data_IF_652970977455
#
_entry.id   IF_652970977455
#
_cell.length_a   1.000
_cell.length_b   1.000
_cell.length_c   1.000
_cell.angle_alpha   90.00
_cell.angle_beta   90.00
_cell.angle_gamma   90.00
#
_symmetry.space_group_name_H-M   'P 1'
#
loop_
_entity.id
_entity.type
_entity.pdbx_description
1 polymer ?
#
# COMPACT_ATOMS: atom_id res chain seq x y z
N UNK A 1 -17.57 8.16 -72.94
CA UNK A 1 -19.31 7.70 -72.91
C UNK A 1 -19.26 7.02 -71.71
N UNK A 2 -20.24 7.82 -70.96
CA UNK A 2 -21.14 7.28 -69.81
C UNK A 2 -21.42 5.97 -69.78
N UNK A 3 -21.80 5.01 -68.92
CA UNK A 3 -23.08 4.45 -68.37
C UNK A 3 -22.65 4.51 -66.80
N UNK A 4 -23.72 4.59 -66.15
CA UNK A 4 -23.87 4.41 -64.53
C UNK A 4 -24.74 3.14 -64.45
N UNK A 5 -24.35 2.88 -63.09
CA UNK A 5 -25.26 2.03 -62.30
C UNK A 5 -25.09 1.91 -61.14
N UNK A 6 -25.92 2.55 -59.80
CA UNK A 6 -25.62 2.33 -58.47
C UNK A 6 -26.77 0.65 -58.23
N UNK A 7 -26.55 -0.01 -57.32
CA UNK A 7 -27.17 -1.06 -56.45
C UNK A 7 -26.96 -0.80 -55.05
N UNK A 8 -27.62 -0.83 -54.13
CA UNK A 8 -28.28 -0.69 -53.02
C UNK A 8 -28.29 -2.25 -52.90
N UNK A 9 -27.75 -2.74 -51.97
CA UNK A 9 -28.43 -4.33 -51.55
C UNK A 9 -28.82 -4.13 -49.79
N UNK A 10 -29.97 -4.00 -49.52
CA UNK A 10 -30.19 -3.91 -48.24
C UNK A 10 -29.88 -5.35 -47.38
N UNK A 11 -29.46 -5.03 -45.66
CA UNK A 11 -30.07 -6.25 -45.45
C UNK A 11 -31.22 -5.80 -43.83
N UNK A 12 -31.68 -6.36 -43.56
CA UNK A 12 -32.95 -6.22 -42.29
C UNK A 12 -33.04 -7.47 -41.61
N UNK A 13 -32.30 -6.89 -39.72
CA UNK A 13 -33.24 -7.75 -39.13
C UNK A 13 -33.11 -6.61 -37.93
N UNK A 14 -33.73 -6.75 -36.99
CA UNK A 14 -34.79 -7.59 -36.58
C UNK A 14 -35.06 -7.36 -35.27
N UNK A 15 -35.85 -6.24 -34.71
CA UNK A 15 -36.60 -6.22 -33.22
C UNK A 15 -36.55 -5.19 -32.51
N UNK A 16 -37.71 -4.58 -32.11
CA UNK A 16 -37.46 -3.38 -31.28
C UNK A 16 -37.48 -3.65 -29.90
N UNK A 17 -36.19 -2.80 -29.58
CA UNK A 17 -36.54 -2.94 -27.73
C UNK A 17 -37.39 -1.60 -27.03
N UNK A 18 -38.54 -1.77 -26.29
CA UNK A 18 -38.89 -0.48 -25.87
C UNK A 18 -38.33 -0.08 -24.77
N UNK A 19 -38.01 1.36 -24.65
CA UNK A 19 -37.74 1.88 -23.46
C UNK A 19 -39.16 2.16 -22.28
N UNK A 20 -38.96 2.03 -20.89
CA UNK A 20 -39.82 1.80 -19.84
C UNK A 20 -39.00 3.16 -19.55
N UNK A 21 -39.71 3.97 -19.14
CA UNK A 21 -39.06 5.46 -18.44
C UNK A 21 -39.04 5.31 -16.59
N UNK A 22 -38.14 5.29 -16.00
CA UNK A 22 -37.75 4.73 -14.21
C UNK A 22 -38.23 6.64 -13.94
N UNK A 23 -39.71 6.19 -13.16
CA UNK A 23 -39.87 8.00 -12.63
C UNK A 23 -38.87 7.55 -11.09
N UNK A 24 -38.16 8.11 -11.02
CA UNK A 24 -37.75 8.90 -9.81
C UNK A 24 -39.01 9.69 -8.87
N UNK A 25 -39.19 8.98 -7.97
CA UNK A 25 -40.12 10.34 -6.83
C UNK A 25 -39.53 10.34 -5.79
N UNK A 26 -39.09 11.39 -5.96
CA UNK A 26 -38.05 12.44 -4.44
C UNK A 26 -39.51 12.32 -3.61
N UNK A 27 -39.16 12.09 -2.19
CA UNK A 27 -40.08 12.75 -1.40
C UNK A 27 -38.93 12.74 0.31
N UNK A 28 -40.11 13.64 0.54
CA UNK A 28 -39.40 14.47 1.35
C UNK A 28 -38.97 14.35 2.84
N UNK A 29 -38.45 14.74 4.23
CA UNK A 29 -38.01 15.35 4.94
C UNK A 29 -39.22 15.75 5.83
N UNK A 30 -39.45 15.02 7.12
CA UNK A 30 -39.82 16.12 8.32
C UNK A 30 -40.17 14.97 9.29
N UNK A 31 -39.28 15.48 10.57
CA UNK A 31 -39.05 15.89 11.89
C UNK A 31 -40.47 15.40 12.67
N UNK A 32 -40.08 14.75 13.75
CA UNK A 32 -40.21 14.93 14.78
C UNK A 32 -39.69 14.80 16.31
N UNK A 33 -39.39 15.48 16.94
CA UNK A 33 -38.93 15.74 18.01
C UNK A 33 -39.17 15.57 19.38
N UNK A 34 -38.92 14.87 20.46
CA UNK A 34 -39.03 14.99 22.12
C UNK A 34 -38.21 15.31 22.57
N UNK A 35 -37.69 16.18 23.44
CA UNK A 35 -36.71 16.55 24.14
C UNK A 35 -36.93 15.31 25.86
N UNK A 36 -35.99 15.15 26.60
CA UNK A 36 -35.71 15.59 27.61
C UNK A 36 -34.67 14.61 28.59
N UNK A 37 -33.66 14.71 29.20
CA UNK A 37 -33.43 16.09 29.90
C UNK A 37 -31.34 15.55 30.38
N UNK A 38 -30.31 16.61 30.51
CA UNK A 38 -29.40 16.56 31.11
C UNK A 38 -28.58 14.84 32.00
N UNK A 39 -27.36 15.42 31.32
CA UNK A 39 -26.07 14.78 32.44
C UNK A 39 -24.74 15.57 32.32
N UNK A 40 -24.07 16.28 32.43
CA UNK A 40 -22.54 16.79 32.25
C UNK A 40 -21.91 15.53 32.69
N UNK A 41 -20.75 15.01 32.66
CA UNK A 41 -19.76 14.19 32.99
C UNK A 41 -18.43 14.71 31.95
N UNK A 42 -17.41 15.07 32.19
CA UNK A 42 -16.49 15.65 31.99
C UNK A 42 -15.35 14.52 32.62
N UNK A 43 -14.47 13.48 32.10
CA UNK A 43 -13.74 12.74 32.81
C UNK A 43 -12.71 11.99 31.55
N UNK A 44 -11.78 12.97 30.85
CA UNK A 44 -11.05 12.39 30.58
C UNK A 44 -10.00 11.63 31.38
N UNK A 45 -9.59 10.43 31.46
CA UNK A 45 -8.57 10.06 32.16
C UNK A 45 -7.21 10.29 31.92
N UNK A 46 -7.11 10.84 33.19
CA UNK A 46 -5.16 11.33 32.87
C UNK A 46 -4.15 9.63 33.44
N UNK A 47 -3.39 9.61 32.76
CA UNK A 47 -2.62 8.82 33.03
C UNK A 47 -1.42 9.06 34.55
N UNK A 48 -1.64 7.88 35.12
CA UNK A 48 -0.55 7.93 36.60
C UNK A 48 -0.29 6.55 36.33
N UNK A 49 1.19 6.91 36.31
CA UNK A 49 2.17 5.57 36.17
C UNK A 49 2.12 5.51 37.72
N UNK A 50 1.90 4.31 38.59
CA UNK A 50 2.06 3.87 40.22
C UNK A 50 3.11 2.93 40.23
N UNK A 51 4.50 3.34 40.46
CA UNK A 51 5.27 1.99 40.47
C UNK A 51 5.70 2.42 42.11
N UNK A 52 4.84 1.21 42.67
CA UNK A 52 5.00 1.29 44.00
C UNK A 52 4.70 -0.34 44.76
N UNK A 53 5.99 -1.47 44.39
CA UNK A 53 5.61 -2.61 45.05
C UNK A 53 7.31 -2.62 45.62
N UNK A 54 7.42 -2.74 46.96
CA UNK A 54 8.37 -4.08 47.68
C UNK A 54 8.20 -3.71 48.99
N UNK A 55 7.56 -4.74 49.82
CA UNK A 55 7.83 -5.72 50.57
C UNK A 55 8.65 -4.59 52.16
N UNK A 56 8.13 -4.55 53.93
CA UNK A 56 8.43 -4.72 54.71
C UNK A 56 9.19 -6.21 55.22
N UNK A 57 10.50 -5.64 55.46
CA UNK A 57 11.46 -6.76 56.37
C UNK A 57 12.83 -5.63 57.12
N UNK A 58 12.67 -6.13 58.45
CA UNK A 58 13.29 -5.29 59.08
C UNK A 58 14.47 -6.69 59.81
N UNK A 59 15.81 -6.47 59.72
CA UNK A 59 16.31 -7.09 61.31
C UNK A 59 17.84 -6.50 60.58
N UNK A 60 18.81 -5.93 61.64
CA UNK A 60 20.26 -5.44 61.69
C UNK A 60 21.19 -6.58 61.38
N UNK A 61 21.94 -6.65 61.43
CA UNK A 61 23.43 -7.09 61.88
C UNK A 61 24.39 -7.47 60.94
N UNK A 62 25.76 -6.98 60.93
CA UNK A 62 27.16 -7.80 60.27
C UNK A 62 27.70 -7.94 59.15
N UNK A 63 28.69 -7.16 58.89
CA UNK A 63 29.57 -7.79 58.02
C UNK A 63 29.78 -7.20 56.49
N UNK A 64 31.35 -7.03 56.18
CA UNK A 64 31.88 -5.66 56.03
C UNK A 64 31.87 -4.94 54.68
N UNK A 65 32.98 -4.09 54.60
CA UNK A 65 33.45 -2.92 53.60
C UNK A 65 33.81 -3.84 52.41
N UNK A 66 33.32 -3.56 51.14
CA UNK A 66 34.37 -4.01 49.70
C UNK A 66 34.01 -2.57 48.82
N UNK A 67 35.04 -1.60 48.82
CA UNK A 67 35.48 -1.52 47.64
C UNK A 67 35.51 -2.05 46.72
N UNK A 68 34.81 -1.38 45.45
CA UNK A 68 35.37 -1.25 44.25
C UNK A 68 34.22 -0.87 42.47
N UNK A 69 35.13 0.35 41.93
CA UNK A 69 34.59 0.58 40.58
C UNK A 69 33.68 -0.21 40.26
N UNK A 70 32.92 -0.32 39.29
CA UNK A 70 32.55 -1.11 38.43
C UNK A 70 31.30 -0.69 37.50
N UNK A 71 31.20 0.65 36.58
CA UNK A 71 30.33 0.61 35.44
C UNK A 71 30.36 -0.60 34.56
N UNK A 72 28.57 -0.80 34.46
CA UNK A 72 28.33 -2.14 33.95
C UNK A 72 28.31 -1.99 32.57
N UNK A 73 28.99 -2.93 31.69
CA UNK A 73 29.16 -2.69 30.17
C UNK A 73 27.97 -2.90 29.53
N UNK A 74 27.42 -2.31 28.77
CA UNK A 74 26.55 -1.61 28.05
C UNK A 74 26.26 -3.01 27.36
N UNK A 75 24.80 -4.12 27.68
CA UNK A 75 24.79 -4.64 27.23
C UNK A 75 24.01 -4.88 25.47
N UNK A 76 24.94 -4.90 24.74
CA UNK A 76 24.54 -4.87 23.19
C UNK A 76 23.44 -6.12 22.45
N UNK A 77 21.97 -5.92 23.25
CA UNK A 77 21.20 -6.73 22.57
C UNK A 77 20.12 -5.30 22.89
N UNK A 78 19.75 -4.58 23.00
CA UNK A 78 18.34 -4.31 22.46
C UNK A 78 18.56 -4.45 21.39
N UNK A 79 17.59 -4.85 21.03
CA UNK A 79 16.41 -4.97 19.50
C UNK A 79 16.71 -3.48 19.11
N UNK A 80 17.15 -2.82 18.14
CA UNK A 80 16.49 -1.66 17.01
C UNK A 80 15.06 -1.72 17.32
N UNK A 81 14.40 -1.40 17.88
CA UNK A 81 13.50 -0.50 17.52
C UNK A 81 13.36 0.15 16.39
N UNK A 82 12.90 0.06 15.16
CA UNK A 82 12.59 0.89 13.91
C UNK A 82 14.31 1.47 13.12
N UNK A 83 14.79 -0.07 12.59
CA UNK A 83 15.87 0.68 11.19
C UNK A 83 15.64 1.65 10.90
N UNK A 84 15.00 3.02 10.99
CA UNK A 84 15.23 3.91 10.00
C UNK A 84 16.82 4.59 10.19
N UNK A 85 16.67 5.22 8.75
CA UNK A 85 18.06 5.52 7.78
C UNK A 85 18.36 5.00 6.88
N UNK A 86 18.88 5.44 6.39
CA UNK A 86 19.19 4.66 4.47
C UNK A 86 20.53 3.93 4.68
N UNK A 87 19.87 2.94 3.98
CA UNK A 87 21.67 2.01 3.20
C UNK A 87 21.29 2.39 1.91
N UNK A 88 21.83 3.85 1.62
CA UNK A 88 22.19 4.20 0.38
C UNK A 88 23.92 3.55 0.37
N UNK A 89 23.80 2.26 0.96
CA UNK A 89 25.58 1.79 0.69
C UNK A 89 24.77 0.65 -0.70
N UNK A 90 26.16 0.48 -1.64
CA UNK A 90 26.02 -0.06 -2.86
C UNK A 90 25.81 -1.49 -2.61
N UNK A 91 25.29 -1.79 -1.04
CA UNK A 91 25.49 -3.24 -1.00
C UNK A 91 23.64 -3.75 -0.15
N UNK A 92 22.91 -2.57 -0.51
CA UNK A 92 21.54 -2.92 -0.48
C UNK A 92 20.77 -4.31 -1.57
N UNK A 93 20.88 -5.23 -0.63
CA UNK A 93 19.76 -6.17 -0.99
C UNK A 93 18.61 -5.90 -0.60
N UNK A 94 17.75 -6.05 -1.78
CA UNK A 94 16.06 -6.10 -2.22
C UNK A 94 15.84 -7.47 -1.84
N UNK A 95 15.93 -8.37 -2.08
CA UNK A 95 15.17 -9.53 -2.01
C UNK A 95 15.97 -10.18 -0.30
N UNK A 96 16.82 -10.13 -0.15
CA UNK A 96 16.98 -10.15 1.16
C UNK A 96 16.31 -9.28 2.59
N UNK A 97 16.32 -7.71 1.97
CA UNK A 97 14.84 -6.76 2.83
C UNK A 97 13.88 -7.73 2.62
N UNK A 98 12.95 -7.79 1.71
CA UNK A 98 11.97 -8.80 1.57
C UNK A 98 11.56 -9.54 2.59
N UNK A 99 12.75 -10.52 2.33
CA UNK A 99 12.79 -11.83 3.44
C UNK A 99 12.98 -11.16 4.72
N UNK A 100 14.12 -10.44 5.40
CA UNK A 100 13.74 -9.92 6.60
C UNK A 100 12.43 -9.40 6.86
N UNK A 101 11.49 -8.94 6.26
CA UNK A 101 9.93 -8.10 6.68
C UNK A 101 8.97 -9.09 6.83
N UNK A 102 9.59 -10.65 6.47
CA UNK A 102 8.78 -11.76 6.69
C UNK A 102 8.23 -12.04 5.55
N UNK A 103 8.24 -11.86 4.54
CA UNK A 103 7.72 -12.66 3.63
C UNK A 103 8.34 -13.65 2.62
N UNK A 104 7.40 -14.97 2.22
CA UNK A 104 8.08 -16.07 1.61
C UNK A 104 8.44 -15.89 0.32
N UNK A 105 9.20 -15.09 -0.35
CA UNK A 105 9.62 -14.73 -1.89
C UNK A 105 8.78 -16.49 -2.40
N UNK A 106 9.37 -17.49 -2.16
CA UNK A 106 9.22 -18.75 -3.23
C UNK A 106 8.08 -19.26 -2.96
N UNK A 107 7.16 -18.86 -1.98
CA UNK A 107 6.10 -19.44 -2.15
C UNK A 107 4.95 -18.98 -2.75
N UNK A 108 5.43 -17.29 -3.62
CA UNK A 108 4.84 -16.32 -4.00
C UNK A 108 5.36 -16.10 -5.75
N UNK A 109 4.85 -17.41 -6.54
CA UNK A 109 5.02 -17.58 -7.54
C UNK A 109 5.06 -16.28 -8.70
N UNK A 110 3.98 -15.46 -7.97
CA UNK A 110 3.25 -14.17 -9.03
C UNK A 110 5.43 -13.47 -9.40
N UNK A 111 5.98 -13.66 -8.63
CA UNK A 111 6.89 -12.03 -8.10
C UNK A 111 8.30 -12.75 -8.52
N UNK A 112 9.21 -12.09 -9.28
CA UNK A 112 9.96 -12.26 -9.44
C UNK A 112 11.06 -11.16 -8.87
N UNK A 113 11.67 -11.56 -7.45
CA UNK A 113 12.31 -10.54 -7.10
C UNK A 113 13.78 -11.22 -6.95
N UNK A 114 14.92 -10.11 -7.11
CA UNK A 114 16.25 -9.61 -7.38
C UNK A 114 16.91 -8.61 -6.21
N UNK A 115 18.11 -8.94 -6.01
CA UNK A 115 19.15 -7.83 -5.13
C UNK A 115 18.46 -6.78 -5.61
N UNK A 116 18.12 -6.16 -6.99
CA UNK A 116 18.13 -4.87 -7.30
C UNK A 116 16.44 -4.63 -7.74
N UNK A 117 15.93 -5.59 -7.98
CA UNK A 117 14.86 -5.48 -9.00
C UNK A 117 12.99 -6.65 -8.74
N UNK A 118 12.07 -5.88 -8.38
CA UNK A 118 11.33 -7.03 -8.59
C UNK A 118 9.97 -6.65 -9.44
N UNK A 119 9.87 -7.88 -9.94
CA UNK A 119 8.79 -8.09 -11.55
C UNK A 119 7.60 -9.10 -11.31
N UNK A 120 6.91 -8.51 -11.44
CA UNK A 120 5.34 -9.50 -11.99
C UNK A 120 4.49 -8.69 -12.31
N UNK A 121 3.28 -9.77 -12.73
CA UNK A 121 2.00 -9.02 -13.44
C UNK A 121 1.39 -8.71 -12.70
N UNK A 122 0.70 -7.18 -12.41
CA UNK A 122 -0.48 -7.00 -11.76
C UNK A 122 -1.77 -6.41 -12.93
N UNK A 123 -2.88 -6.06 -12.44
CA UNK A 123 -4.09 -5.74 -12.65
C UNK A 123 -4.24 -3.91 -12.67
N UNK A 124 -4.00 -3.32 -13.30
CA UNK A 124 -3.91 -1.88 -13.71
C UNK A 124 -5.28 -1.03 -13.98
N UNK A 125 -6.29 -0.67 -12.95
CA UNK A 125 -7.10 0.44 -13.42
C UNK A 125 -6.88 1.65 -14.51
N UNK A 126 -7.42 1.67 -15.64
CA UNK A 126 -7.31 2.70 -16.46
C UNK A 126 -8.04 3.78 -16.36
N UNK A 127 -7.87 5.07 -16.49
CA UNK A 127 -8.28 6.48 -16.25
C UNK A 127 -9.47 6.92 -16.67
N UNK A 128 -9.14 6.47 -18.41
CA UNK A 128 -10.37 7.16 -19.23
C UNK A 128 -11.34 6.06 -18.90
N UNK A 129 -11.15 4.59 -19.43
CA UNK A 129 -12.11 3.54 -19.24
C UNK A 129 -12.74 3.15 -18.14
N UNK A 130 -12.01 3.23 -16.81
CA UNK A 130 -12.58 2.62 -15.68
C UNK A 130 -12.01 1.43 -15.81
N UNK A 131 -11.42 0.24 -16.74
CA UNK A 131 -11.41 -1.09 -17.22
C UNK A 131 -9.81 -1.62 -16.39
N UNK A 132 -9.76 -2.49 -15.78
CA UNK A 132 -8.57 -3.55 -15.26
C UNK A 132 -7.98 -4.21 -16.49
N UNK A 133 -6.75 -3.93 -16.60
CA UNK A 133 -6.28 -4.47 -17.47
C UNK A 133 -4.63 -5.27 -16.70
N UNK A 134 -4.38 -6.58 -17.39
CA UNK A 134 -3.16 -7.21 -17.11
C UNK A 134 -2.09 -6.14 -17.61
N UNK A 135 -0.74 -6.07 -17.16
CA UNK A 135 0.37 -5.38 -17.45
C UNK A 135 1.59 -6.13 -16.10
N UNK A 136 2.45 -6.10 -17.02
CA UNK A 136 4.03 -6.66 -16.08
C UNK A 136 4.33 -5.42 -15.97
N UNK A 137 4.78 -5.11 -14.49
CA UNK A 137 5.55 -4.18 -13.66
C UNK A 137 7.02 -4.49 -13.40
N UNK A 138 7.81 -3.79 -13.54
CA UNK A 138 9.17 -3.80 -13.00
C UNK A 138 9.08 -2.27 -11.72
N UNK A 139 10.05 -3.10 -10.74
CA UNK A 139 10.48 -2.05 -9.84
C UNK A 139 12.06 -2.39 -10.15
N UNK A 140 12.47 -0.69 -10.36
CA UNK A 140 14.05 -1.13 -10.09
C UNK A 140 15.01 -0.07 -9.76
N UNK A 141 15.34 -0.46 -8.87
CA UNK A 141 16.40 0.29 -7.67
C UNK A 141 17.69 1.09 -8.60
N UNK A 142 18.09 0.74 -9.82
CA UNK A 142 18.98 1.04 -10.68
C UNK A 142 18.79 1.92 -11.14
N UNK A 143 17.86 1.92 -11.94
CA UNK A 143 17.27 3.33 -12.72
C UNK A 143 16.23 3.91 -11.67
N UNK A 144 16.02 3.75 -10.58
CA UNK A 144 15.00 4.12 -9.63
C UNK A 144 13.60 4.58 -9.90
N UNK A 145 13.13 3.41 -10.45
CA UNK A 145 11.79 3.42 -11.58
C UNK A 145 10.58 2.66 -11.11
N UNK A 146 9.83 3.02 -11.18
CA UNK A 146 8.38 1.80 -10.85
C UNK A 146 7.99 1.63 -12.31
N UNK A 147 7.35 1.13 -13.30
CA UNK A 147 7.24 1.34 -15.09
C UNK A 147 6.55 0.16 -15.16
N UNK A 148 5.55 0.14 -16.30
CA UNK A 148 5.17 -0.86 -16.33
C UNK A 148 4.77 -1.04 -17.96
N UNK A 149 4.76 -2.36 -18.65
CA UNK A 149 4.77 -2.67 -20.19
C UNK A 149 3.76 -3.50 -20.34
N UNK A 150 3.46 -3.89 -21.60
CA UNK A 150 2.72 -4.89 -21.89
C UNK A 150 2.54 -6.34 -21.61
N UNK A 151 3.67 -6.80 -21.53
CA UNK A 151 4.07 -7.94 -21.14
C UNK A 151 5.88 -8.40 -20.45
N UNK A 152 6.27 -9.57 -20.12
CA UNK A 152 7.30 -9.84 -19.79
C UNK A 152 8.51 -9.33 -21.22
N UNK A 153 8.01 -9.35 -22.22
CA UNK A 153 9.11 -8.84 -22.97
C UNK A 153 9.68 -7.58 -22.83
N UNK A 154 9.19 -6.74 -22.01
CA UNK A 154 9.88 -5.18 -21.69
C UNK A 154 10.46 -4.21 -22.83
N UNK A 155 10.07 -4.68 -24.03
CA UNK A 155 10.46 -3.29 -25.30
C UNK A 155 9.93 -2.20 -25.24
N UNK A 156 8.99 -2.12 -24.80
CA UNK A 156 8.53 -0.79 -24.63
C UNK A 156 8.05 -0.13 -23.57
N UNK A 157 8.17 0.98 -22.34
CA UNK A 157 7.92 0.83 -21.21
C UNK A 157 6.57 1.84 -21.61
N UNK A 158 5.24 1.50 -21.17
CA UNK A 158 3.97 2.14 -21.58
C UNK A 158 3.73 3.03 -20.26
N UNK A 159 4.32 3.47 -19.07
CA UNK A 159 4.07 4.64 -18.24
C UNK A 159 4.82 4.16 -17.15
N UNK A 160 5.07 4.70 -15.85
CA UNK A 160 5.34 4.20 -14.57
C UNK A 160 5.51 5.76 -13.91
N UNK A 161 6.40 5.42 -12.89
CA UNK A 161 6.75 7.22 -12.58
C UNK A 161 8.39 6.49 -11.57
N UNK A 162 9.07 7.59 -11.17
CA UNK A 162 10.41 7.44 -10.51
C UNK A 162 9.81 7.23 -9.15
N UNK A 163 10.93 7.09 -8.27
CA UNK A 163 10.34 6.85 -6.84
C UNK A 163 10.66 8.20 -6.19
N UNK A 164 11.44 9.27 -6.68
CA UNK A 164 11.18 10.34 -6.34
C UNK A 164 9.93 11.32 -6.25
N UNK A 165 8.68 10.47 -7.10
CA UNK A 165 7.44 11.27 -7.17
C UNK A 165 6.48 10.44 -6.50
N UNK A 166 6.84 9.44 -6.12
CA UNK A 166 5.74 8.43 -5.10
C UNK A 166 5.59 8.99 -3.98
N UNK A 167 4.36 9.71 -3.01
CA UNK A 167 4.16 10.05 -2.42
C UNK A 167 4.05 9.18 -1.15
N UNK A 168 3.20 8.29 -1.79
CA UNK A 168 2.43 7.73 -0.64
C UNK A 168 1.91 6.23 -1.35
N UNK A 169 2.03 4.80 -0.82
CA UNK A 169 1.44 3.40 -1.09
C UNK A 169 0.16 2.92 0.12
N UNK A 170 -0.70 2.05 -0.43
CA UNK A 170 -1.44 1.79 0.45
C UNK A 170 -2.86 0.65 0.15
N UNK A 171 -3.40 -0.01 0.86
CA UNK A 171 -4.80 -0.70 0.67
C UNK A 171 -5.63 0.54 0.28
N UNK A 172 -6.75 0.03 -0.28
CA UNK A 172 -7.53 0.28 -1.04
C UNK A 172 -8.86 0.30 -0.07
N UNK A 173 -8.70 0.35 1.10
CA UNK A 173 -9.81 -0.03 2.33
C UNK A 173 -11.26 -0.03 1.88
N UNK A 174 -11.23 1.35 1.64
CA UNK A 174 -12.73 1.99 1.30
C UNK A 174 -13.12 1.66 -0.73
N UNK A 175 -12.65 0.56 -1.01
CA UNK A 175 -12.85 0.13 -2.31
C UNK A 175 -12.98 1.40 -3.45
N UNK A 176 -12.18 2.34 -3.14
CA UNK A 176 -12.43 3.53 -3.90
C UNK A 176 -12.30 3.35 -5.31
N UNK A 177 -11.38 2.26 -6.14
CA UNK A 177 -11.50 1.56 -7.23
C UNK A 177 -12.70 1.19 -7.75
N UNK A 178 -13.34 0.38 -7.05
CA UNK A 178 -14.06 -0.54 -7.25
C UNK A 178 -13.96 -1.61 -7.75
N UNK A 179 -13.04 -2.34 -7.41
CA UNK A 179 -12.19 -3.53 -7.63
C UNK A 179 -12.67 -4.81 -7.33
N UNK A 180 -12.95 -5.45 -8.28
CA UNK A 180 -13.53 -6.75 -8.60
C UNK A 180 -12.65 -7.46 -6.78
N UNK A 181 -11.38 -7.33 -6.17
CA UNK A 181 -10.91 -7.88 -5.22
C UNK A 181 -10.47 -6.94 -4.51
N UNK A 182 -11.03 -6.15 -3.30
CA UNK A 182 -10.32 -4.94 -2.73
C UNK A 182 -9.05 -5.00 -1.65
N UNK A 183 -9.05 -6.66 -1.15
CA UNK A 183 -8.27 -7.40 -0.31
C UNK A 183 -6.98 -7.20 -0.75
N UNK A 184 -6.47 -7.14 -2.47
CA UNK A 184 -5.57 -7.55 -2.96
C UNK A 184 -5.34 -6.22 -4.03
N UNK A 185 -6.12 -5.42 -3.89
CA UNK A 185 -6.04 -3.88 -4.39
C UNK A 185 -4.95 -2.42 -3.22
N UNK A 186 -4.23 -2.41 -3.96
CA UNK A 186 -3.45 -1.05 -3.64
C UNK A 186 -3.38 0.02 -4.42
N UNK A 187 -3.14 1.27 -3.81
CA UNK A 187 -2.93 2.47 -4.80
C UNK A 187 -1.75 3.22 -4.49
N UNK A 188 -0.80 3.32 -5.35
CA UNK A 188 0.11 4.13 -5.54
C UNK A 188 -0.02 5.34 -5.87
N UNK A 189 -0.10 6.17 -4.91
CA UNK A 189 -0.11 7.84 -4.84
C UNK A 189 1.14 8.58 -5.55
N UNK A 190 1.08 9.20 -6.57
CA UNK A 190 2.17 9.68 -7.09
C UNK A 190 1.71 11.80 -7.46
N UNK A 191 2.67 12.13 -7.19
CA UNK A 191 2.15 14.00 -7.46
C UNK A 191 1.27 14.34 -8.43
N UNK A 192 1.50 12.99 -9.57
CA UNK A 192 0.87 13.66 -11.09
C UNK A 192 -0.57 12.42 -10.86
N UNK A 193 -0.60 11.60 -10.14
CA UNK A 193 -1.89 10.50 -10.53
C UNK A 193 -1.75 9.54 -9.61
N UNK A 194 -2.49 8.69 -9.68
CA UNK A 194 -2.58 7.46 -8.58
C UNK A 194 -3.27 6.46 -9.52
N UNK A 195 -2.22 5.30 -9.37
CA UNK A 195 -1.99 4.47 -9.89
C UNK A 195 -3.10 3.17 -8.72
N UNK A 196 -4.84 2.70 -9.39
CA UNK A 196 -4.79 1.62 -8.64
C UNK A 196 -4.75 0.16 -9.00
N UNK A 197 -3.84 -0.68 -8.69
CA UNK A 197 -3.04 -1.81 -8.81
C UNK A 197 -3.58 -3.28 -7.75
N UNK A 198 -4.11 -4.18 -8.49
CA UNK A 198 -4.72 -5.05 -8.10
C UNK A 198 -3.41 -6.42 -8.44
N UNK A 199 -2.99 -7.32 -7.62
CA UNK A 199 -2.48 -8.09 -7.42
C UNK A 199 -3.68 -9.62 -7.60
N UNK A 200 -2.16 -10.72 -7.95
CA UNK A 200 -3.44 -12.12 -7.98
C UNK A 200 -3.57 -12.65 -6.41
N UNK A 201 -2.49 -11.73 -5.62
CA UNK A 201 -2.88 -12.60 -4.10
C UNK A 201 -2.61 -12.00 -3.39
N UNK A 202 -2.66 -12.03 -2.13
CA UNK A 202 -2.90 -10.88 -0.75
C UNK A 202 -1.32 -10.89 -0.35
N UNK A 203 -0.58 -11.95 -0.50
CA UNK A 203 0.80 -11.91 -0.26
C UNK A 203 1.45 -11.01 -1.63
N UNK A 204 1.07 -11.20 -2.82
CA UNK A 204 2.02 -10.37 -3.41
C UNK A 204 1.84 -9.20 -3.75
N UNK A 205 0.20 -8.68 -2.95
CA UNK A 205 0.16 -7.35 -2.82
C UNK A 205 1.28 -6.67 -1.65
N UNK A 206 1.28 -7.59 -0.50
CA UNK A 206 2.14 -7.14 0.46
C UNK A 206 3.60 -6.87 0.03
N UNK A 207 3.96 -7.85 -0.34
CA UNK A 207 5.45 -7.82 -1.28
C UNK A 207 5.36 -6.47 -2.12
N UNK A 208 4.51 -6.17 -3.27
CA UNK A 208 4.34 -5.15 -4.13
C UNK A 208 4.58 -3.87 -3.16
N UNK A 209 3.59 -3.83 -2.04
CA UNK A 209 3.32 -2.73 -0.85
C UNK A 209 4.60 -2.31 -0.27
N UNK A 210 5.55 -3.37 -0.16
CA UNK A 210 6.77 -3.31 1.09
C UNK A 210 7.78 -2.96 0.02
N UNK A 211 8.22 -3.70 -0.88
CA UNK A 211 9.09 -3.43 -2.35
C UNK A 211 8.93 -1.72 -2.58
N UNK A 212 7.98 -1.03 -3.23
CA UNK A 212 7.53 0.30 -3.55
C UNK A 212 7.76 1.12 -2.36
N UNK A 213 7.59 1.16 -1.08
CA UNK A 213 8.00 1.56 0.03
C UNK A 213 9.25 1.81 0.03
N UNK A 214 10.03 0.67 0.18
CA UNK A 214 11.59 1.00 -0.08
C UNK A 214 12.46 1.38 -0.73
N UNK A 215 12.30 1.36 -2.27
CA UNK A 215 11.97 2.33 -2.94
C UNK A 215 12.06 4.05 -3.09
N UNK A 216 10.45 4.57 -2.62
CA UNK A 216 10.44 5.17 -2.17
C UNK A 216 11.07 6.44 -1.04
N UNK A 217 10.93 5.62 0.11
CA UNK A 217 11.46 6.18 1.34
C UNK A 217 13.01 6.45 1.37
N UNK A 218 13.92 5.84 0.32
CA UNK A 218 15.45 6.38 0.06
C UNK A 218 15.38 7.79 -0.53
N UNK A 219 14.61 8.65 -1.09
CA UNK A 219 14.54 9.74 -1.52
C UNK A 219 13.63 10.54 -0.60
N UNK A 220 13.24 10.33 0.28
CA UNK A 220 12.55 11.59 1.87
C UNK A 220 14.08 12.15 2.56
N UNK A 221 14.77 11.01 2.61
CA UNK A 221 15.93 11.78 3.33
C UNK A 221 17.23 12.88 3.01
N UNK A 222 16.95 13.50 1.41
CA UNK A 222 17.65 14.46 0.98
C UNK A 222 16.75 15.80 1.03
N UNK A 223 15.72 15.75 1.32
CA UNK A 223 14.76 17.60 1.24
C UNK A 223 14.84 18.00 2.56
N UNK A 224 15.50 17.13 4.16
CA UNK A 224 15.18 17.90 5.60
C UNK A 224 16.78 18.52 5.08
#
# INVERSE_FOLDING_TARGET
MSVWLTLVKSSHWGLPCNPRPVFLQVRNSRTESTEDDKRSDDSRPLSHASDFSRDNILSLSSAPRRSRRGVAPYSESQRPLTRYLPVDRDDFDLRRHVESAGHQIEVCPYLTVTPTSCRGYLHKLGAKFHTWSKRWFVFDRETKTFVYYWDKSEKKPRGGAYFQVIEEVYLDHGNTSKSPNPLTTFIVKTRQRRYYLMAPSGEAARIWIDVIFTGAQGYTEYLE
#
